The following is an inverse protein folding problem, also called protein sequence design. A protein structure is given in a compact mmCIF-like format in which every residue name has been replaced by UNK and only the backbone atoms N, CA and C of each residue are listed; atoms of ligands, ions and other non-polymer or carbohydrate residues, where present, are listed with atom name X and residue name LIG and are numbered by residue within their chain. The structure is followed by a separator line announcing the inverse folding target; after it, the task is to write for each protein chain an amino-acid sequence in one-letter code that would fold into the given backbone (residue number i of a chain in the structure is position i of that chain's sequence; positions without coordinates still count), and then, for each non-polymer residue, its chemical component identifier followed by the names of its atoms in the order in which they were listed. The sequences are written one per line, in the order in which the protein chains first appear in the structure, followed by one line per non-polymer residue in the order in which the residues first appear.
data_IF_918975676345
#
_entry.id   IF_918975676345
#
_cell.length_a   1.000
_cell.length_b   1.000
_cell.length_c   1.000
_cell.angle_alpha   90.00
_cell.angle_beta   90.00
_cell.angle_gamma   90.00
#
_symmetry.space_group_name_H-M   'P 1'
#
loop_
_entity.id
_entity.type
_entity.pdbx_description
1 polymer ?
#
# COMPACT_ATOMS: atom_id res chain seq x y z
N UNK A 1 -25.55 -27.51 32.59
CA UNK A 1 -25.41 -26.28 31.32
C UNK A 1 -25.03 -25.18 32.12
N UNK A 2 -23.64 -25.05 32.23
CA UNK A 2 -22.88 -23.78 32.58
C UNK A 2 -21.70 -23.12 31.57
N UNK A 3 -21.30 -22.31 31.18
CA UNK A 3 -20.44 -21.68 30.48
C UNK A 3 -18.82 -22.66 29.96
N UNK A 4 -19.43 -21.56 28.72
CA UNK A 4 -18.16 -21.85 27.80
C UNK A 4 -17.88 -20.25 27.94
N UNK A 5 -16.18 -20.30 28.14
CA UNK A 5 -15.40 -18.96 28.06
C UNK A 5 -14.93 -19.02 27.03
N UNK A 6 -15.44 -18.35 26.04
CA UNK A 6 -14.72 -18.24 24.28
C UNK A 6 -13.63 -17.31 24.67
N UNK A 7 -12.19 -18.17 24.45
CA UNK A 7 -11.35 -17.63 24.32
C UNK A 7 -10.84 -16.54 23.23
N UNK A 8 -11.34 -15.06 23.49
CA UNK A 8 -10.94 -14.73 22.00
C UNK A 8 -9.38 -14.73 22.10
N UNK A 9 -8.84 -15.23 21.38
CA UNK A 9 -7.81 -15.41 20.97
C UNK A 9 -7.28 -13.45 19.73
N UNK A 10 -6.72 -12.58 20.56
CA UNK A 10 -6.78 -11.35 19.82
C UNK A 10 -5.10 -11.26 19.27
N UNK A 11 -5.57 -11.27 18.28
CA UNK A 11 -4.34 -11.69 17.26
C UNK A 11 -4.01 -10.17 16.73
N UNK A 12 -3.18 -9.67 17.93
CA UNK A 12 -2.11 -8.86 17.97
C UNK A 12 -0.80 -9.22 16.40
N UNK A 13 -1.64 -8.78 15.64
CA UNK A 13 -0.46 -8.11 14.08
C UNK A 13 -0.70 -6.79 14.21
N UNK A 14 0.11 -5.87 14.97
CA UNK A 14 0.81 -4.79 14.76
C UNK A 14 2.06 -4.85 14.13
N UNK A 15 1.96 -5.35 12.52
CA UNK A 15 2.89 -5.49 11.88
C UNK A 15 3.19 -3.79 11.73
N UNK A 16 4.56 -3.06 12.15
CA UNK A 16 4.61 -1.83 11.83
C UNK A 16 4.77 -1.35 10.55
N UNK A 17 4.17 -1.50 9.77
CA UNK A 17 3.86 -1.04 8.18
C UNK A 17 5.05 0.30 8.27
N UNK A 18 6.15 0.67 8.56
CA UNK A 18 7.48 0.95 7.95
C UNK A 18 7.59 0.94 6.56
N UNK A 19 6.81 1.14 5.70
CA UNK A 19 7.60 1.61 4.50
C UNK A 19 7.35 2.42 4.11
N UNK A 20 8.45 2.39 3.47
CA UNK A 20 9.21 3.97 2.99
C UNK A 20 8.24 4.89 2.54
N UNK A 21 7.37 5.58 2.83
CA UNK A 21 6.75 6.48 2.40
C UNK A 21 7.58 7.81 2.04
N UNK A 22 7.90 7.73 1.22
CA UNK A 22 8.23 9.28 0.84
C UNK A 22 7.06 10.62 0.41
N UNK A 23 6.80 11.11 1.28
CA UNK A 23 5.64 12.63 0.81
C UNK A 23 6.74 13.22 0.12
N UNK A 24 5.92 13.62 -1.37
CA UNK A 24 6.51 15.33 -1.66
C UNK A 24 5.20 15.68 -1.65
N UNK A 25 5.58 17.14 -0.90
CA UNK A 25 4.55 18.48 -0.83
C UNK A 25 4.26 18.75 -2.75
N UNK A 26 3.58 19.14 -3.62
CA UNK A 26 2.60 19.73 -4.37
C UNK A 26 2.62 21.09 -4.31
N UNK A 27 2.92 22.02 -4.83
CA UNK A 27 2.72 23.63 -5.28
C UNK A 27 1.38 23.87 -4.43
N UNK A 28 0.56 23.08 -5.11
CA UNK A 28 -1.11 23.66 -4.53
C UNK A 28 -1.88 23.03 -2.84
N UNK A 29 -0.40 22.42 -2.52
CA UNK A 29 -0.71 21.90 -0.97
C UNK A 29 -1.23 20.49 -0.89
N UNK A 30 -1.45 20.00 -2.07
CA UNK A 30 -1.16 18.03 -2.06
C UNK A 30 -0.44 17.27 -1.62
N UNK A 31 -0.36 16.36 -1.11
CA UNK A 31 0.90 15.16 -0.56
C UNK A 31 0.66 14.19 -1.69
N UNK A 32 1.55 14.26 -2.54
CA UNK A 32 2.17 13.07 -2.95
C UNK A 32 2.83 11.86 -2.51
N UNK A 33 2.48 10.38 -2.23
CA UNK A 33 2.90 9.50 -1.55
C UNK A 33 3.68 8.35 -2.86
N UNK A 34 5.18 8.19 -2.78
CA UNK A 34 5.37 6.65 -3.35
C UNK A 34 5.22 6.03 -2.71
N UNK A 35 4.75 4.52 -2.58
CA UNK A 35 4.59 3.14 -2.37
C UNK A 35 4.96 2.45 -3.75
N UNK A 36 5.61 1.17 -2.54
CA UNK A 36 5.95 0.08 -3.38
C UNK A 36 5.69 -1.34 -3.01
N UNK A 37 6.41 -2.32 -3.48
CA UNK A 37 5.81 -3.87 -3.46
C UNK A 37 6.38 -4.42 -4.27
N UNK A 38 6.95 -5.84 -4.10
CA UNK A 38 8.31 -6.53 -4.47
C UNK A 38 7.28 -7.62 -5.05
N UNK A 39 7.54 -8.65 -6.05
CA UNK A 39 6.98 -9.57 -6.39
C UNK A 39 7.69 -10.22 -7.28
N UNK A 40 8.02 -11.90 -7.43
CA UNK A 40 8.53 -12.62 -7.92
C UNK A 40 8.45 -13.42 -9.51
N UNK A 41 7.39 -12.28 -10.04
CA UNK A 41 7.05 -12.83 -11.48
C UNK A 41 6.42 -14.01 -11.85
N UNK A 42 6.04 -14.94 -10.18
CA UNK A 42 4.94 -16.02 -10.45
C UNK A 42 3.66 -15.60 -11.03
N UNK A 43 2.79 -16.28 -11.33
CA UNK A 43 1.36 -16.20 -12.02
C UNK A 43 0.51 -16.12 -10.41
N UNK A 44 0.08 -14.81 -11.33
CA UNK A 44 -1.02 -14.16 -9.94
C UNK A 44 -0.03 -13.01 -8.43
N UNK A 45 1.55 -13.20 -9.09
CA UNK A 45 1.74 -12.83 -8.05
C UNK A 45 2.03 -11.15 -7.98
N UNK A 46 2.10 -10.18 -9.86
CA UNK A 46 1.77 -9.29 -9.66
C UNK A 46 0.35 -8.69 -9.33
N UNK A 47 -0.44 -9.47 -9.26
CA UNK A 47 -2.18 -9.13 -9.05
C UNK A 47 -2.20 -8.82 -7.05
N UNK A 48 -1.53 -9.75 -6.27
CA UNK A 48 -1.49 -9.68 -4.91
C UNK A 48 -0.28 -8.44 -4.90
N UNK A 49 0.61 -7.93 -5.37
CA UNK A 49 1.47 -7.06 -5.21
C UNK A 49 0.41 -5.67 -5.36
N UNK A 50 -0.55 -5.59 -6.61
CA UNK A 50 -1.39 -4.68 -6.70
C UNK A 50 -2.77 -4.27 -5.43
N UNK A 51 -2.67 -5.81 -5.10
CA UNK A 51 -3.64 -5.51 -4.11
C UNK A 51 -3.22 -5.04 -2.48
N UNK A 52 -2.35 -5.35 -2.25
CA UNK A 52 -1.41 -4.74 -1.24
C UNK A 52 -1.35 -3.55 -1.32
N UNK A 53 -0.73 -2.80 -2.36
CA UNK A 53 -0.36 -1.51 -3.13
C UNK A 53 -2.04 -0.59 -2.84
N UNK A 54 -3.20 -1.42 -3.20
CA UNK A 54 -4.29 -0.25 -2.85
C UNK A 54 -4.73 -0.55 -1.50
N UNK A 55 -4.54 -1.58 -0.53
CA UNK A 55 -4.80 -1.50 0.91
C UNK A 55 -3.94 -0.37 1.37
N UNK A 56 -2.30 -0.46 0.93
CA UNK A 56 -1.71 0.49 1.67
C UNK A 56 -2.08 1.76 1.47
N UNK A 57 -2.57 2.03 0.07
CA UNK A 57 -2.49 3.31 -0.41
C UNK A 57 -3.97 4.31 0.67
N UNK A 58 -5.17 2.98 0.39
CA UNK A 58 -6.20 3.30 1.54
C UNK A 58 -5.85 3.29 3.01
N UNK A 59 -5.13 2.77 3.37
CA UNK A 59 -4.24 2.91 4.98
C UNK A 59 -3.39 4.62 5.05
N UNK A 60 -3.08 4.67 4.05
CA UNK A 60 -2.26 6.27 4.15
C UNK A 60 -2.91 7.31 3.69
N UNK A 61 -3.71 7.30 2.76
CA UNK A 61 -4.46 8.13 3.24
C UNK A 61 -5.87 8.56 4.28
N UNK A 62 -6.75 7.11 4.56
CA UNK A 62 -7.56 7.41 5.29
C UNK A 62 -9.10 7.73 4.07
N UNK A 63 -8.60 7.87 3.09
CA UNK A 63 -9.70 8.38 2.08
C UNK A 63 -9.50 7.51 0.91
N UNK A 64 -10.71 7.98 -0.26
CA UNK A 64 -10.45 7.52 -1.74
C UNK A 64 -9.10 8.72 -2.31
N UNK A 65 -8.13 7.72 -2.83
CA UNK A 65 -6.64 8.09 -3.62
C UNK A 65 -6.94 8.53 -5.03
N UNK A 66 -6.24 9.14 -5.74
CA UNK A 66 -5.95 8.99 -7.60
C UNK A 66 -4.41 8.49 -7.44
N UNK A 67 -4.61 7.35 -8.25
CA UNK A 67 -3.44 7.21 -8.70
C UNK A 67 -2.69 7.55 -9.90
N UNK A 68 -1.71 8.71 -9.96
CA UNK A 68 -1.24 8.80 -10.77
C UNK A 68 0.13 8.44 -11.37
N UNK A 69 0.84 7.43 -11.07
CA UNK A 69 1.65 6.53 -11.82
C UNK A 69 1.77 5.14 -11.25
N UNK A 70 2.15 3.96 -12.28
CA UNK A 70 2.38 2.90 -11.93
C UNK A 70 3.38 2.54 -12.46
N UNK A 71 4.91 2.21 -12.01
CA UNK A 71 6.26 1.82 -12.93
C UNK A 71 6.11 0.45 -12.00
N UNK A 72 7.11 -0.51 -13.08
CA UNK A 72 7.45 -1.77 -13.04
C UNK A 72 9.22 -1.44 -13.05
N UNK A 73 9.74 -2.04 -11.85
CA UNK A 73 11.29 -2.12 -12.21
C UNK A 73 11.68 -3.54 -11.61
N UNK A 74 12.48 -3.89 -12.77
CA UNK A 74 12.55 -5.07 -13.01
C UNK A 74 14.00 -5.48 -12.08
N UNK A 75 14.02 -6.28 -11.17
CA UNK A 75 15.85 -6.95 -10.22
C UNK A 75 16.28 -7.81 -10.74
N UNK A 76 17.35 -7.45 -11.20
CA UNK A 76 18.19 -8.31 -12.12
C UNK A 76 19.55 -9.20 -11.54
N UNK A 77 19.54 -10.62 -11.59
CA UNK A 77 20.74 -10.91 -11.05
C UNK A 77 21.83 -10.87 -11.40
N UNK A 78 23.27 -11.30 -11.62
CA UNK A 78 24.34 -11.11 -12.12
C UNK A 78 24.19 -11.74 -13.91
N UNK A 79 23.47 -12.93 -14.03
CA UNK A 79 22.82 -13.30 -15.05
C UNK A 79 22.53 -12.71 -16.28
N UNK A 80 21.89 -11.74 -15.22
CA UNK A 80 20.98 -10.76 -16.28
C UNK A 80 19.70 -11.83 -16.80
N UNK A 81 19.01 -12.03 -15.56
CA UNK A 81 17.80 -12.58 -15.12
C UNK A 81 17.12 -12.01 -14.28
N UNK A 82 15.66 -11.34 -14.77
CA UNK A 82 14.85 -11.22 -13.55
C UNK A 82 14.50 -12.04 -12.16
N UNK A 83 14.93 -11.76 -11.04
CA UNK A 83 14.50 -12.26 -9.74
C UNK A 83 13.00 -11.63 -9.05
N UNK A 84 12.94 -10.95 -8.89
CA UNK A 84 12.25 -10.37 -8.73
C UNK A 84 11.58 -8.93 -9.98
N UNK A 85 10.61 -8.45 -9.30
CA UNK A 85 9.94 -6.67 -9.87
C UNK A 85 9.71 -6.21 -8.66
N UNK A 86 9.91 -4.55 -8.81
CA UNK A 86 9.43 -3.93 -7.82
C UNK A 86 8.35 -2.61 -8.43
N UNK A 87 7.26 -3.45 -7.82
CA UNK A 87 5.83 -2.33 -8.46
C UNK A 87 6.15 -0.80 -7.59
N UNK A 88 5.70 0.24 -8.25
CA UNK A 88 5.94 1.55 -8.05
C UNK A 88 4.83 2.06 -8.27
N UNK A 89 3.71 3.02 -7.31
CA UNK A 89 2.69 3.61 -7.54
C UNK A 89 3.18 5.38 -6.62
N UNK A 90 3.29 5.62 -7.57
CA UNK A 90 2.47 7.68 -7.06
C UNK A 90 1.19 7.68 -7.04
N UNK A 91 0.68 8.21 -5.69
CA UNK A 91 -0.20 8.37 -5.35
C UNK A 91 -0.84 9.81 -4.48
N UNK A 92 -2.10 10.31 -4.80
CA UNK A 92 -2.55 11.04 -4.39
C UNK A 92 -3.56 11.05 -3.59
N UNK A 93 -3.76 11.27 -2.27
CA UNK A 93 -4.88 11.48 -1.33
C UNK A 93 -5.96 12.10 -1.30
N UNK A 94 -7.27 11.89 -1.65
CA UNK A 94 -8.00 13.20 -1.94
C UNK A 94 -8.58 13.33 -0.67
N UNK A 95 -8.54 14.88 -0.36
CA UNK A 95 -9.05 15.84 0.79
C UNK A 95 -10.42 15.24 1.23
N UNK A 96 -10.87 14.69 2.18
CA UNK A 96 -12.21 14.76 2.57
C UNK A 96 -12.26 15.64 2.75
N UNK A 97 -13.37 16.40 1.75
CA UNK A 97 -14.35 17.44 1.95
C UNK A 97 -15.16 16.95 3.44
N UNK A 98 -14.88 17.31 4.48
CA UNK A 98 -15.52 17.53 6.07
C UNK A 98 -16.62 18.88 5.57
N UNK A 99 -17.80 17.47 5.15
CA UNK A 99 -19.44 18.80 5.46
C UNK A 99 -19.25 19.28 6.73
N UNK A 100 -19.40 20.23 7.02
CA UNK A 100 -19.61 21.14 8.08
C UNK A 100 -20.75 20.33 8.84
N UNK A 101 -21.12 20.53 10.46
CA UNK A 101 -21.71 20.14 11.35
C UNK A 101 -22.67 21.08 11.13
N UNK A 102 -23.84 20.31 11.10
CA UNK A 102 -25.04 21.06 10.57
C UNK A 102 -25.61 21.36 12.14
#
# INVERSE_FOLDING_TARGET
MKSALSAIVLLTGCGSIADDYKPVRTQDGSTVYSITSLYDGGEGARGQAIEWLDINARNLCLSEYVLLSEETVPIMNRLGEVISSRLIWEIECMEQSAAPPS
#
